data_IF_289595068905
#
_entry.id   IF_289595068905
#
_cell.length_a   1.000
_cell.length_b   1.000
_cell.length_c   1.000
_cell.angle_alpha   90.00
_cell.angle_beta   90.00
_cell.angle_gamma   90.00
#
_symmetry.space_group_name_H-M   'P 1'
#
loop_
_entity.id
_entity.type
_entity.pdbx_description
1 polymer ?
#
# COMPACT_ATOMS: atom_id res chain seq x y z
N UNK A 1 17.04 -20.58 1.92
CA UNK A 1 16.28 -20.65 2.94
C UNK A 1 14.90 -19.46 3.02
N UNK A 2 13.92 -20.54 3.40
CA UNK A 2 12.68 -19.25 3.31
C UNK A 2 13.06 -18.40 3.56
N UNK A 3 13.24 -16.45 2.80
CA UNK A 3 13.25 -15.69 3.43
C UNK A 3 11.71 -14.91 4.10
N UNK A 4 10.95 -15.58 4.87
CA UNK A 4 9.59 -15.06 5.09
C UNK A 4 9.83 -15.70 7.06
N UNK A 5 10.96 -16.66 7.21
CA UNK A 5 10.75 -16.31 8.54
C UNK A 5 12.18 -16.63 9.21
N UNK A 6 13.14 -15.32 8.92
CA UNK A 6 14.26 -14.89 9.45
C UNK A 6 14.20 -14.74 10.73
N UNK A 7 15.25 -14.96 11.40
CA UNK A 7 15.63 -14.68 12.82
C UNK A 7 15.30 -12.85 13.42
N UNK A 8 15.73 -12.05 12.11
CA UNK A 8 16.08 -10.72 12.33
C UNK A 8 14.66 -9.90 11.72
N UNK A 9 13.89 -10.76 11.50
CA UNK A 9 12.47 -9.89 11.53
C UNK A 9 11.17 -11.28 12.49
N UNK A 10 11.83 -11.50 13.39
CA UNK A 10 11.38 -12.26 14.18
C UNK A 10 10.03 -13.78 13.84
N UNK A 11 11.04 -13.90 12.94
CA UNK A 11 10.00 -15.13 12.45
C UNK A 11 9.17 -15.32 10.99
N UNK A 12 8.98 -13.67 11.21
CA UNK A 12 7.51 -13.02 10.64
C UNK A 12 7.87 -11.99 9.62
N UNK A 13 8.67 -12.04 8.57
CA UNK A 13 9.00 -10.99 7.38
C UNK A 13 8.06 -10.72 6.99
N UNK A 14 7.92 -9.31 7.04
CA UNK A 14 6.80 -8.84 5.89
C UNK A 14 7.16 -7.59 4.62
N UNK A 15 7.09 -7.94 3.77
CA UNK A 15 7.37 -7.05 2.97
C UNK A 15 7.19 -5.81 3.13
N UNK A 16 8.68 -5.27 2.63
CA UNK A 16 7.76 -3.09 2.52
C UNK A 16 7.16 -3.07 2.73
N UNK A 17 6.64 -1.77 3.69
CA UNK A 17 5.00 -1.10 3.13
C UNK A 17 4.89 -0.02 1.74
N UNK A 18 6.10 -0.34 1.28
CA UNK A 18 5.83 0.07 -0.23
C UNK A 18 5.11 -1.09 -1.16
N UNK A 19 5.37 -2.11 -0.72
CA UNK A 19 5.75 -3.51 -1.48
C UNK A 19 3.86 -3.36 -1.32
N UNK A 20 3.53 -3.19 0.07
CA UNK A 20 1.79 -3.76 0.76
C UNK A 20 1.41 -2.55 -0.12
N UNK A 21 1.98 -1.49 -0.25
CA UNK A 21 0.94 -0.19 -0.96
C UNK A 21 0.62 -0.46 -2.51
N UNK A 22 1.92 -0.85 -3.23
CA UNK A 22 2.21 -0.83 -4.45
C UNK A 22 0.73 -2.05 -5.01
N UNK A 23 1.02 -3.21 -4.30
CA UNK A 23 -0.57 -4.49 -4.71
C UNK A 23 -1.69 -4.29 -4.26
N UNK A 24 -1.91 -2.93 -3.55
CA UNK A 24 -3.12 -2.68 -2.97
C UNK A 24 -3.70 -3.73 -1.78
N UNK A 25 -2.56 -3.97 -0.92
CA UNK A 25 -2.40 -4.91 0.34
C UNK A 25 -3.52 -4.23 1.38
N UNK A 26 -4.57 -5.25 1.58
CA UNK A 26 -5.76 -4.65 2.50
C UNK A 26 -5.86 -5.59 3.90
N UNK A 27 -5.37 -6.77 3.61
CA UNK A 27 -5.66 -7.52 4.75
C UNK A 27 -4.30 -7.99 5.06
N UNK A 28 -3.79 -8.19 6.35
CA UNK A 28 -2.97 -8.67 6.46
C UNK A 28 -2.88 -9.66 7.53
N UNK A 29 -2.41 -11.21 7.13
CA UNK A 29 -2.45 -12.48 8.29
C UNK A 29 -1.08 -12.53 8.60
N UNK A 30 -0.78 -12.65 10.12
CA UNK A 30 0.41 -12.94 10.44
C UNK A 30 0.27 -13.96 11.71
N UNK A 31 1.22 -14.55 11.98
CA UNK A 31 1.21 -15.53 13.04
C UNK A 31 2.20 -14.88 14.04
N UNK A 32 1.95 -15.30 15.69
CA UNK A 32 1.78 -14.91 16.90
C UNK A 32 3.38 -15.15 17.43
N UNK A 33 4.20 -16.10 16.69
CA UNK A 33 5.59 -16.79 16.75
C UNK A 33 6.11 -15.79 17.76
N UNK A 34 6.04 -14.65 17.68
CA UNK A 34 7.15 -13.51 18.08
C UNK A 34 6.71 -12.55 18.94
N UNK A 35 5.47 -13.41 19.00
CA UNK A 35 4.68 -11.77 20.61
C UNK A 35 5.30 -12.05 21.71
N UNK A 36 5.61 -11.42 21.94
CA UNK A 36 5.86 -10.82 23.68
C UNK A 36 5.38 -10.87 24.99
N UNK A 37 5.31 -11.80 25.48
CA UNK A 37 4.81 -11.71 26.73
C UNK A 37 5.48 -11.75 28.32
N UNK A 38 4.88 -10.38 29.18
CA UNK A 38 6.22 -9.87 30.45
C UNK A 38 4.96 -9.67 31.56
N UNK A 39 5.01 -10.39 32.45
CA UNK A 39 4.41 -9.81 33.59
C UNK A 39 3.18 -9.81 33.30
N UNK A 40 2.70 -10.68 33.07
CA UNK A 40 1.56 -11.25 32.27
C UNK A 40 0.43 -9.99 31.46
N UNK A 41 1.11 -9.25 30.85
CA UNK A 41 0.68 -8.12 29.62
C UNK A 41 1.53 -8.76 28.52
N UNK A 42 0.47 -9.04 27.12
CA UNK A 42 0.97 -9.00 25.63
C UNK A 42 1.01 -8.38 24.89
N UNK A 43 2.38 -8.59 24.14
CA UNK A 43 3.08 -7.24 22.92
C UNK A 43 3.17 -7.78 22.00
N UNK A 44 2.22 -7.02 20.94
CA UNK A 44 2.08 -7.53 19.43
C UNK A 44 3.22 -7.64 18.73
N UNK A 45 4.29 -7.75 18.25
CA UNK A 45 5.74 -7.12 17.68
C UNK A 45 5.68 -7.56 16.17
N UNK A 46 4.59 -7.89 15.39
CA UNK A 46 4.40 -8.05 13.80
C UNK A 46 4.46 -6.93 13.27
N UNK A 47 4.04 -5.52 13.74
CA UNK A 47 4.25 -4.50 13.16
C UNK A 47 4.70 -3.42 13.93
N UNK A 48 6.48 -3.58 13.68
CA UNK A 48 7.03 -2.14 13.93
C UNK A 48 7.29 -0.95 13.82
N UNK A 49 7.29 -0.22 14.22
CA UNK A 49 7.05 1.29 13.92
C UNK A 49 8.61 2.11 14.42
N UNK A 50 9.05 2.46 13.43
CA UNK A 50 10.25 3.16 13.19
C UNK A 50 9.78 5.09 14.11
N UNK A 51 9.83 4.83 15.42
CA UNK A 51 10.09 7.00 15.12
C UNK A 51 11.17 7.80 14.71
N UNK A 52 10.80 8.73 14.17
CA UNK A 52 11.86 9.60 14.02
C UNK A 52 12.04 10.93 14.43
N UNK A 53 13.53 11.09 15.42
CA UNK A 53 13.75 12.39 15.20
C UNK A 53 13.08 13.41 16.00
N UNK A 54 13.54 14.19 17.15
CA UNK A 54 12.99 15.21 18.17
C UNK A 54 12.12 16.45 17.20
N UNK A 55 10.56 16.48 17.67
CA UNK A 55 10.06 17.17 16.62
C UNK A 55 10.14 19.12 17.66
N UNK A 56 10.35 19.18 18.54
CA UNK A 56 10.97 20.33 19.56
C UNK A 56 12.02 20.96 18.82
N UNK A 57 12.50 20.39 17.52
CA UNK A 57 13.84 20.86 16.38
C UNK A 57 12.48 21.98 15.78
N UNK A 58 11.27 21.41 15.44
CA UNK A 58 10.24 21.72 14.56
C UNK A 58 8.98 23.04 14.66
N UNK A 59 8.79 23.93 13.70
CA UNK A 59 7.95 25.32 13.65
C UNK A 59 6.34 24.69 14.41
N UNK A 60 5.64 25.51 15.62
CA UNK A 60 4.79 25.76 15.88
C UNK A 60 3.29 24.70 14.85
N UNK A 61 3.56 25.33 13.62
CA UNK A 61 2.41 25.19 12.44
C UNK A 61 2.65 23.48 12.25
N UNK A 62 4.17 23.02 12.12
CA UNK A 62 4.67 21.67 11.57
C UNK A 62 4.09 20.83 13.11
N UNK A 63 4.25 21.19 14.42
CA UNK A 63 3.91 20.70 15.32
C UNK A 63 2.16 20.37 15.60
N UNK A 64 1.85 20.43 14.58
CA UNK A 64 0.51 19.74 13.90
C UNK A 64 0.13 18.36 13.25
N UNK A 65 1.71 18.24 12.86
CA UNK A 65 1.45 17.51 11.64
C UNK A 65 2.24 15.97 12.81
N UNK A 66 1.62 15.22 13.90
CA UNK A 66 2.03 15.09 15.34
C UNK A 66 1.32 13.31 14.43
N UNK A 67 2.77 12.43 14.56
CA UNK A 67 2.84 10.93 14.40
C UNK A 67 2.33 10.70 15.58
N UNK A 68 1.15 10.09 14.80
CA UNK A 68 -0.03 9.13 16.05
C UNK A 68 -0.03 7.92 15.46
N UNK A 69 1.57 7.33 15.53
CA UNK A 69 1.76 6.28 15.52
C UNK A 69 0.76 5.07 15.83
N UNK A 70 0.47 4.74 16.43
CA UNK A 70 -0.46 3.76 17.10
C UNK A 70 -1.89 4.25 16.95
N UNK A 71 -3.52 3.42 17.16
CA UNK A 71 -4.57 3.37 17.09
C UNK A 71 -4.73 3.86 18.65
N UNK A 72 -5.65 4.24 19.24
CA UNK A 72 -6.43 4.78 20.59
C UNK A 72 -7.20 3.18 21.00
N UNK A 73 -6.75 2.80 22.40
CA UNK A 73 -7.45 1.91 22.99
C UNK A 73 -9.26 2.18 22.19
N UNK A 74 -10.09 1.16 22.35
CA UNK A 74 -11.12 0.98 22.31
C UNK A 74 -11.68 2.34 23.25
N UNK A 75 -13.26 2.89 23.20
CA UNK A 75 -13.52 4.19 24.02
C UNK A 75 -14.40 3.18 25.54
N UNK A 76 -14.54 2.22 25.56
CA UNK A 76 -15.16 1.39 26.82
C UNK A 76 -13.99 0.93 27.53
N UNK A 77 -12.52 0.78 27.05
CA UNK A 77 -11.17 0.09 27.89
C UNK A 77 -10.76 1.12 28.84
N UNK A 78 -11.05 1.18 29.95
CA UNK A 78 -10.07 2.26 31.04
C UNK A 78 -9.35 1.83 31.62
N UNK A 79 -8.04 1.62 30.64
CA UNK A 79 -6.44 1.68 31.49
C UNK A 79 -6.28 2.58 31.74
N UNK A 80 -5.01 2.62 32.38
CA UNK A 80 -4.13 3.13 33.72
C UNK A 80 -2.60 3.31 33.16
N UNK A 81 -1.92 2.17 32.56
CA UNK A 81 -0.45 2.12 32.16
C UNK A 81 -0.72 1.66 30.66
N UNK A 82 0.30 2.52 29.99
CA UNK A 82 0.55 2.48 28.66
C UNK A 82 2.13 1.63 28.69
N UNK A 83 2.06 0.52 28.38
CA UNK A 83 3.89 -0.25 28.11
C UNK A 83 3.87 0.09 27.01
N UNK A 84 4.91 0.79 26.41
CA UNK A 84 6.14 0.79 25.32
C UNK A 84 7.18 -0.69 25.15
N UNK A 85 6.89 -1.56 24.25
CA UNK A 85 8.45 -2.12 23.89
C UNK A 85 9.09 -1.80 22.64
N UNK A 86 10.71 -1.38 23.29
CA UNK A 86 10.78 -1.10 22.11
C UNK A 86 12.35 -1.28 21.97
N UNK A 87 13.37 -1.04 20.99
CA UNK A 87 14.71 -1.36 20.91
C UNK A 87 15.53 0.64 20.54
N UNK A 88 15.95 1.03 21.30
CA UNK A 88 16.48 2.37 21.32
C UNK A 88 17.23 2.68 22.24
N UNK A 89 18.24 3.53 22.72
CA UNK A 89 19.20 3.70 23.60
C UNK A 89 18.19 4.85 24.69
N UNK A 90 17.19 5.67 24.37
CA UNK A 90 16.18 6.63 25.35
C UNK A 90 14.64 5.69 24.95
N UNK A 91 13.69 5.82 26.54
CA UNK A 91 12.36 5.62 26.06
C UNK A 91 11.83 6.65 25.14
N UNK A 92 10.71 5.99 24.24
CA UNK A 92 9.97 7.12 23.40
C UNK A 92 9.32 8.06 24.85
N UNK A 93 9.06 9.17 23.79
CA UNK A 93 8.26 10.29 25.10
C UNK A 93 6.95 10.12 24.25
N UNK A 94 6.24 10.05 25.11
CA UNK A 94 4.88 9.84 25.41
C UNK A 94 4.22 11.21 25.51
N UNK A 95 3.25 11.50 25.07
CA UNK A 95 1.74 12.30 25.74
C UNK A 95 0.93 12.39 25.05
N UNK A 96 -0.12 12.68 25.64
CA UNK A 96 -1.58 13.08 24.92
C UNK A 96 -1.96 14.10 24.04
N UNK A 97 -2.72 13.20 22.67
CA UNK A 97 -2.81 14.70 21.96
C UNK A 97 -3.16 15.82 22.21
N UNK A 98 -3.85 15.70 23.35
CA UNK A 98 -4.39 17.00 23.98
C UNK A 98 -3.54 17.77 24.96
N UNK A 99 -2.87 17.19 25.06
CA UNK A 99 -1.69 17.77 25.70
C UNK A 99 -0.63 17.78 25.62
N UNK A 100 0.55 19.42 25.68
CA UNK A 100 1.02 19.35 25.19
C UNK A 100 3.14 18.52 26.04
N UNK A 101 2.40 18.77 27.35
CA UNK A 101 3.79 17.80 28.51
C UNK A 101 4.07 16.23 28.27
N UNK A 102 4.81 15.99 28.08
CA UNK A 102 5.73 14.58 27.78
C UNK A 102 4.94 13.78 29.11
N UNK A 103 4.34 12.69 28.86
CA UNK A 103 4.72 11.45 29.85
C UNK A 103 5.68 10.99 30.34
N UNK A 104 6.57 11.27 31.48
CA UNK A 104 7.91 10.82 31.88
C UNK A 104 7.54 8.51 32.08
N UNK A 105 8.22 8.27 31.54
CA UNK A 105 8.32 6.95 31.95
C UNK A 105 8.68 6.64 33.59
N UNK A 106 7.77 5.82 34.20
CA UNK A 106 8.24 5.59 35.58
C UNK A 106 9.26 4.64 35.79
N UNK A 107 9.22 3.65 34.79
CA UNK A 107 10.27 2.58 35.16
C UNK A 107 10.17 1.95 33.00
N UNK A 108 11.70 1.19 33.31
CA UNK A 108 12.85 0.90 32.35
C UNK A 108 12.96 -0.47 32.32
N UNK A 109 12.35 -1.41 32.01
CA UNK A 109 13.00 -2.94 32.39
C UNK A 109 13.64 -3.32 30.76
N UNK A 110 14.67 -4.02 31.09
CA UNK A 110 15.52 -4.26 29.83
C UNK A 110 15.04 -5.89 30.01
N UNK A 111 14.92 -6.48 28.47
CA UNK A 111 14.52 -8.08 28.86
C UNK A 111 15.78 -8.72 27.93
N UNK A 112 15.97 -10.38 28.29
CA UNK A 112 16.90 -11.33 27.87
C UNK A 112 17.48 -10.99 26.16
N UNK A 113 16.41 -10.92 25.96
CA UNK A 113 16.71 -9.94 24.24
C UNK A 113 17.34 -9.17 23.56
N UNK A 114 17.29 -8.17 24.86
CA UNK A 114 17.92 -6.59 24.52
C UNK A 114 17.04 -5.61 24.30
N UNK A 115 15.50 -6.45 23.58
CA UNK A 115 14.56 -5.67 23.85
C UNK A 115 14.23 -4.68 25.56
N UNK A 116 12.97 -3.25 25.30
CA UNK A 116 13.10 -2.50 26.38
C UNK A 116 11.73 -2.46 26.72
N UNK A 117 11.26 -2.85 27.89
CA UNK A 117 9.89 -2.38 28.48
C UNK A 117 10.02 -0.76 29.02
N UNK A 118 9.03 0.29 28.77
CA UNK A 118 9.28 1.45 29.55
C UNK A 118 7.26 1.76 29.68
N UNK A 119 7.17 2.19 30.84
CA UNK A 119 5.54 2.36 31.55
C UNK A 119 5.70 3.83 31.41
N UNK A 120 4.34 4.41 31.38
CA UNK A 120 3.96 5.38 31.94
C UNK A 120 2.64 5.25 32.26
N UNK A 121 2.51 5.76 33.49
CA UNK A 121 1.59 5.70 34.31
C UNK A 121 0.43 6.74 33.41
N UNK A 122 -1.08 7.10 33.60
CA UNK A 122 -1.72 7.59 32.79
C UNK A 122 -2.50 8.36 33.82
N UNK A 123 -2.72 9.59 33.99
CA UNK A 123 -3.96 10.38 34.65
C UNK A 123 -5.24 10.21 34.04
N UNK A 124 -6.75 10.22 34.53
CA UNK A 124 -7.66 9.76 34.02
C UNK A 124 -8.39 10.65 32.59
N UNK A 125 -7.47 11.58 32.12
CA UNK A 125 -8.06 12.32 31.04
C UNK A 125 -7.35 11.81 29.94
N UNK A 126 -6.27 10.97 30.40
CA UNK A 126 -5.14 10.55 29.22
C UNK A 126 -5.85 9.39 28.56
N UNK A 127 -6.83 8.76 29.14
CA UNK A 127 -7.06 6.97 29.34
C UNK A 127 -7.91 6.86 27.95
N UNK A 128 -8.10 8.22 27.43
CA UNK A 128 -9.16 7.81 26.07
C UNK A 128 -8.95 8.18 24.63
N UNK A 129 -7.55 9.06 25.34
CA UNK A 129 -6.79 10.12 24.18
C UNK A 129 -6.12 9.10 23.29
N UNK A 130 -5.39 9.89 21.95
CA UNK A 130 -4.88 9.27 20.87
C UNK A 130 -3.50 9.49 21.25
N UNK A 131 -2.58 8.75 21.59
CA UNK A 131 -1.05 9.04 22.08
C UNK A 131 -0.03 9.65 21.10
N UNK A 132 1.01 10.40 21.29
CA UNK A 132 1.85 10.94 20.35
C UNK A 132 3.01 10.21 20.98
N UNK A 133 4.21 9.32 20.33
CA UNK A 133 5.09 8.78 20.20
C UNK A 133 6.27 9.28 19.60
N UNK A 134 7.76 9.60 20.01
CA UNK A 134 8.70 9.99 19.51
C UNK A 134 10.27 9.74 20.08
N UNK A 135 11.28 10.06 19.79
CA UNK A 135 12.31 9.60 20.00
C UNK A 135 13.09 11.18 20.26
N UNK A 136 13.78 11.01 21.04
CA UNK A 136 14.42 12.41 21.53
C UNK A 136 16.02 12.22 20.55
N UNK A 137 16.22 11.34 20.83
CA UNK A 137 17.98 10.79 19.99
C UNK A 137 17.64 9.58 19.48
N UNK A 138 18.82 9.81 18.38
CA UNK A 138 18.44 8.56 17.47
C UNK A 138 16.74 7.61 17.11
N UNK A 139 16.97 7.08 15.98
CA UNK A 139 15.45 6.62 15.69
C UNK A 139 15.45 5.32 16.71
N UNK A 140 14.28 5.39 16.97
CA UNK A 140 14.03 4.16 18.11
C UNK A 140 12.61 3.51 17.52
N UNK A 141 12.82 1.88 17.71
CA UNK A 141 11.77 0.78 16.89
C UNK A 141 11.25 0.62 18.23
N UNK A 142 9.73 1.24 17.55
CA UNK A 142 8.61 0.19 18.79
C UNK A 142 7.98 -0.59 18.01
N UNK A 143 7.73 -1.98 19.30
CA UNK A 143 7.94 -3.43 18.60
C UNK A 143 6.24 -3.53 18.76
N UNK A 144 5.66 -2.91 20.32
CA UNK A 144 4.39 -2.60 20.27
C UNK A 144 3.94 -2.09 21.41
N UNK A 145 3.09 -1.29 21.31
CA UNK A 145 2.16 -0.33 22.68
C UNK A 145 0.85 -1.22 22.81
N UNK A 146 0.89 -1.52 24.25
CA UNK A 146 -0.32 -2.14 24.90
C UNK A 146 -0.84 -1.16 26.67
N UNK A 147 -2.22 -1.27 26.44
CA UNK A 147 -2.65 -0.16 27.27
C UNK A 147 -2.78 -1.48 28.61
N UNK A 148 -2.79 -1.03 29.81
CA UNK A 148 -3.35 -2.15 30.96
C UNK A 148 -4.41 -1.38 31.81
N UNK A 149 -4.75 -2.33 32.65
CA UNK A 149 -5.57 -1.51 33.58
C UNK A 149 -4.78 -2.25 34.99
N UNK A 150 -3.95 -1.68 35.68
CA UNK A 150 -3.07 -2.33 36.99
C UNK A 150 -4.89 -2.84 38.02
N UNK A 151 -5.60 -2.56 38.05
CA UNK A 151 -6.81 -2.77 38.80
C UNK A 151 -7.72 -4.28 38.64
N UNK A 152 -7.65 -4.22 36.75
CA UNK A 152 -8.14 -5.67 36.57
C UNK A 152 -7.09 -6.73 36.18
N UNK A 153 -6.10 -6.03 35.96
CA UNK A 153 -5.23 -6.88 35.20
C UNK A 153 -5.46 -7.29 33.96
N UNK A 154 -6.48 -6.75 33.29
CA UNK A 154 -6.50 -6.45 31.92
C UNK A 154 -5.79 -5.72 30.73
N UNK A 155 -5.96 -6.40 29.26
CA UNK A 155 -5.00 -5.44 28.64
C UNK A 155 -5.22 -5.65 27.67
N UNK A 156 -4.98 -4.16 26.42
CA UNK A 156 -5.42 -4.63 24.87
C UNK A 156 -4.23 -3.85 24.01
N UNK A 157 -3.72 -4.74 23.27
CA UNK A 157 -2.82 -3.82 22.53
C UNK A 157 -3.32 -3.01 21.16
N UNK A 158 -2.29 -1.95 21.16
CA UNK A 158 -3.26 -0.99 20.44
C UNK A 158 -2.07 -1.56 19.05
N UNK A 159 -2.59 -1.76 18.21
CA UNK A 159 -2.06 -1.72 16.35
C UNK A 159 -1.87 -0.51 16.24
N UNK A 160 -0.37 -0.69 15.38
CA UNK A 160 0.06 0.76 15.02
C UNK A 160 -0.82 1.17 13.39
N UNK A 161 -0.58 2.10 12.85
CA UNK A 161 -1.69 2.46 12.16
C UNK A 161 -0.25 2.37 10.38
N UNK A 162 -0.91 2.05 9.54
CA UNK A 162 -2.43 1.96 9.19
C UNK A 162 -3.05 0.80 9.57
N UNK A 163 -3.04 -0.46 10.06
CA UNK A 163 -3.09 -1.42 10.26
C UNK A 163 -4.31 -1.64 11.39
N UNK A 164 -5.28 -1.72 11.47
CA UNK A 164 -6.47 -1.49 12.44
C UNK A 164 -6.15 -3.42 12.25
N UNK A 165 -6.14 -3.63 13.97
CA UNK A 165 -6.64 -5.10 14.03
C UNK A 165 -7.98 -5.74 14.03
N UNK A 166 -8.39 -6.54 13.52
CA UNK A 166 -9.70 -7.31 13.58
C UNK A 166 -9.67 -8.30 14.41
N UNK A 167 -8.73 -9.63 14.30
CA UNK A 167 -8.40 -10.32 15.35
C UNK A 167 -7.42 -10.92 15.74
N UNK A 168 -7.76 -11.14 17.23
CA UNK A 168 -6.03 -11.58 17.62
C UNK A 168 -6.53 -13.40 18.00
N UNK A 169 -6.23 -14.39 17.60
CA UNK A 169 -6.49 -15.73 18.20
C UNK A 169 -5.56 -16.39 17.98
N UNK A 170 -5.27 -17.77 17.06
CA UNK A 170 -4.31 -17.70 16.70
C UNK A 170 -3.54 -17.35 15.56
N UNK A 171 -3.72 -16.50 15.25
CA UNK A 171 -3.27 -15.87 14.57
C UNK A 171 -3.71 -14.39 14.69
N UNK A 172 -3.28 -13.31 13.87
CA UNK A 172 -3.48 -12.05 13.37
C UNK A 172 -4.17 -11.34 12.63
N UNK A 173 -5.47 -10.78 12.57
CA UNK A 173 -5.49 -10.24 11.13
C UNK A 173 -5.77 -8.71 11.35
N UNK A 174 -5.06 -7.87 10.54
CA UNK A 174 -4.95 -6.50 10.01
C UNK A 174 -5.63 -6.39 8.96
N UNK A 175 -6.34 -4.88 9.40
CA UNK A 175 -6.99 -4.15 8.20
C UNK A 175 -6.60 -2.77 8.03
N UNK A 176 -6.19 -2.34 6.57
CA UNK A 176 -5.61 -1.54 6.30
C UNK A 176 -6.22 -0.20 6.15
N UNK A 177 -6.53 1.22 6.66
CA UNK A 177 -7.90 2.24 7.14
C UNK A 177 -7.17 3.00 6.21
N UNK A 178 -5.98 3.45 5.87
CA UNK A 178 -5.41 4.41 4.82
C UNK A 178 -5.51 4.26 3.57
N UNK A 179 -6.51 2.98 2.92
CA UNK A 179 -6.80 2.67 1.45
C UNK A 179 -7.89 3.78 1.15
N UNK A 180 -7.57 4.50 0.34
CA UNK A 180 -8.93 5.50 -0.33
C UNK A 180 -9.90 4.28 -1.17
N UNK A 181 -10.94 4.77 -1.47
CA UNK A 181 -11.35 4.15 -2.08
C UNK A 181 -11.27 3.15 -3.33
N UNK A 182 -11.77 2.45 -3.67
CA UNK A 182 -11.53 1.29 -4.67
C UNK A 182 -11.22 2.02 -6.01
N UNK A 183 -12.18 2.81 -6.06
CA UNK A 183 -12.17 4.00 -7.43
C UNK A 183 -10.31 4.83 -7.11
N UNK A 184 -10.26 5.16 -5.84
CA UNK A 184 -9.19 5.98 -5.98
C UNK A 184 -7.66 5.76 -5.76
N UNK A 185 -7.76 4.11 -5.95
CA UNK A 185 -6.61 3.14 -5.48
C UNK A 185 -5.23 2.72 -6.22
N UNK A 186 -5.30 3.18 -7.66
CA UNK A 186 -4.33 3.11 -8.39
C UNK A 186 -3.30 4.45 -8.54
N UNK A 187 -3.39 5.04 -7.86
CA UNK A 187 -2.80 6.41 -8.50
C UNK A 187 -1.08 6.09 -7.60
N UNK A 188 -0.21 7.15 -8.54
CA UNK A 188 1.42 7.00 -8.20
C UNK A 188 1.68 7.32 -6.80
N UNK A 189 2.33 6.78 -6.21
CA UNK A 189 3.31 7.67 -4.84
C UNK A 189 3.91 8.46 -5.46
N UNK A 190 4.09 9.70 -4.72
CA UNK A 190 4.80 10.77 -6.06
C UNK A 190 6.22 10.90 -4.97
N UNK A 191 7.73 11.56 -5.34
CA UNK A 191 8.82 11.68 -4.90
C UNK A 191 9.67 10.45 -4.97
N UNK A 192 10.83 11.45 -5.67
CA UNK A 192 12.49 10.13 -5.79
C UNK A 192 12.44 10.06 -7.37
N UNK A 193 13.57 9.88 -7.58
CA UNK A 193 14.71 9.61 -8.71
C UNK A 193 13.70 8.73 -9.67
N UNK A 194 13.66 8.83 -11.16
CA UNK A 194 12.97 7.65 -12.43
C UNK A 194 14.12 7.23 -12.67
N UNK A 195 14.20 5.77 -12.59
CA UNK A 195 15.01 4.91 -13.56
C UNK A 195 14.48 4.23 -14.35
N UNK A 196 15.36 4.14 -15.63
CA UNK A 196 15.11 3.91 -16.42
C UNK A 196 15.87 2.85 -16.94
N UNK A 197 14.76 1.68 -17.27
CA UNK A 197 15.78 0.24 -17.51
C UNK A 197 15.12 -0.31 -19.03
N UNK A 198 16.21 -1.50 -19.56
CA UNK A 198 15.27 -1.86 -20.81
C UNK A 198 14.05 -3.20 -20.23
N UNK A 199 13.02 -2.87 -20.95
CA UNK A 199 11.64 -4.14 -21.08
C UNK A 199 12.43 -5.52 -21.71
N UNK A 200 13.04 -5.85 -20.56
CA UNK A 200 13.86 -7.56 -21.08
C UNK A 200 13.79 -7.94 -19.67
N UNK A 201 14.33 -9.71 -19.94
CA UNK A 201 14.12 -10.21 -18.28
C UNK A 201 15.37 -9.69 -17.65
N UNK A 202 16.41 -9.33 -18.21
CA UNK A 202 17.81 -8.89 -17.45
C UNK A 202 17.02 -7.61 -16.74
N UNK A 203 16.35 -6.69 -17.23
CA UNK A 203 15.82 -5.23 -17.37
C UNK A 203 14.96 -5.68 -15.85
N UNK A 204 14.01 -6.16 -16.15
CA UNK A 204 13.16 -6.68 -14.77
C UNK A 204 13.72 -7.27 -13.10
N UNK A 205 14.80 -7.93 -13.33
CA UNK A 205 15.99 -8.45 -12.58
C UNK A 205 16.47 -7.63 -11.57
N UNK A 206 16.71 -6.44 -12.63
CA UNK A 206 17.50 -4.88 -11.87
C UNK A 206 16.80 -4.10 -11.35
N UNK A 207 15.46 -4.62 -12.00
CA UNK A 207 14.07 -3.49 -11.04
C UNK A 207 14.19 -4.22 -9.83
N UNK A 208 13.99 -5.09 -9.88
CA UNK A 208 13.20 -5.64 -8.51
C UNK A 208 14.82 -5.57 -7.18
N UNK A 209 15.80 -5.75 -7.88
CA UNK A 209 16.90 -5.41 -7.16
C UNK A 209 17.09 -4.12 -6.85
N UNK A 210 16.98 -3.06 -7.87
CA UNK A 210 16.34 -1.47 -7.55
C UNK A 210 15.23 -1.35 -6.53
N UNK A 211 14.49 -1.68 -6.72
CA UNK A 211 13.28 -2.08 -5.63
C UNK A 211 13.56 -2.33 -4.32
N UNK A 212 13.89 -3.76 -4.37
CA UNK A 212 14.47 -3.71 -3.09
C UNK A 212 15.96 -3.05 -2.75
N UNK A 213 16.68 -2.15 -2.76
CA UNK A 213 17.72 -1.92 -2.59
C UNK A 213 17.77 -0.58 -2.23
N UNK A 214 16.74 0.79 -3.22
CA UNK A 214 16.75 1.77 -3.39
C UNK A 214 15.71 2.25 -3.02
N UNK A 215 15.18 2.35 -1.61
CA UNK A 215 13.78 3.29 -0.81
C UNK A 215 13.77 4.50 -1.53
N UNK A 216 14.57 5.31 -1.93
CA UNK A 216 14.66 6.33 -2.56
C UNK A 216 14.15 6.84 -3.46
N UNK A 217 13.65 5.42 -4.39
CA UNK A 217 13.59 5.65 -5.83
C UNK A 217 12.15 5.74 -6.10
N UNK A 218 11.71 6.74 -6.79
CA UNK A 218 10.11 7.41 -7.01
C UNK A 218 9.28 6.53 -7.68
N UNK A 219 10.71 5.43 -9.18
CA UNK A 219 10.09 4.49 -9.81
C UNK A 219 10.61 4.19 -10.93
N UNK A 220 10.42 3.09 -11.55
CA UNK A 220 11.26 2.34 -12.39
C UNK A 220 10.24 1.87 -13.75
N UNK A 221 10.69 3.16 -14.38
CA UNK A 221 10.22 3.10 -16.35
C UNK A 221 10.83 1.85 -17.24
N UNK A 222 10.15 0.68 -17.86
CA UNK A 222 10.76 0.09 -19.03
C UNK A 222 10.51 0.72 -19.98
N UNK A 223 11.51 0.24 -21.22
CA UNK A 223 11.49 0.89 -22.48
C UNK A 223 11.46 2.51 -22.80
N UNK A 224 11.18 3.21 -21.83
CA UNK A 224 10.90 4.48 -21.81
C UNK A 224 12.24 5.02 -22.72
N UNK A 225 12.10 6.12 -23.79
CA UNK A 225 12.69 7.14 -24.50
C UNK A 225 14.01 7.66 -23.47
N UNK A 226 15.28 7.14 -23.46
CA UNK A 226 16.29 8.32 -22.49
C UNK A 226 15.92 9.35 -23.32
N UNK A 227 15.06 10.38 -22.51
CA UNK A 227 15.00 11.79 -22.85
C UNK A 227 14.84 12.45 -21.68
N UNK A 228 15.44 13.24 -21.04
CA UNK A 228 16.03 14.36 -19.69
C UNK A 228 15.36 14.11 -18.66
N UNK A 229 15.98 12.75 -18.66
CA UNK A 229 15.13 12.22 -17.35
C UNK A 229 15.64 12.71 -15.81
N UNK A 230 16.46 13.66 -15.65
CA UNK A 230 16.88 14.60 -14.90
C UNK A 230 15.94 15.16 -14.36
N UNK A 231 15.04 15.92 -15.46
CA UNK A 231 13.51 17.05 -14.75
C UNK A 231 12.12 15.74 -14.47
N UNK A 232 12.08 14.72 -15.22
CA UNK A 232 10.94 13.46 -14.77
C UNK A 232 10.54 13.70 -13.27
N UNK A 233 9.67 13.48 -13.06
CA UNK A 233 8.59 12.91 -11.76
C UNK A 233 7.58 12.24 -11.75
N UNK A 234 7.41 11.08 -10.48
CA UNK A 234 6.38 10.52 -10.84
C UNK A 234 5.15 11.30 -10.27
N UNK A 235 3.79 11.40 -10.76
CA UNK A 235 3.05 12.20 -10.89
C UNK A 235 1.67 11.23 -9.62
N UNK A 236 1.04 12.12 -9.26
CA UNK A 236 0.02 11.41 -8.21
C UNK A 236 -1.31 11.77 -9.26
N UNK A 237 -2.43 10.40 -9.11
CA UNK A 237 -3.52 10.89 -9.40
C UNK A 237 -4.53 11.72 -8.62
N UNK A 238 -5.14 12.20 -8.63
CA UNK A 238 -5.67 13.51 -7.83
C UNK A 238 -7.12 12.39 -8.01
N UNK A 239 -8.03 11.78 -9.02
CA UNK A 239 -9.61 11.91 -9.03
C UNK A 239 -9.59 10.21 -10.11
N UNK A 240 -10.37 9.71 -9.76
CA UNK A 240 -10.75 8.74 -11.07
C UNK A 240 -12.25 9.34 -11.43
N UNK A 241 -12.09 9.73 -12.66
CA UNK A 241 -13.52 9.93 -13.21
C UNK A 241 -14.60 9.06 -13.75
N UNK A 242 -13.86 7.77 -14.61
CA UNK A 242 -14.41 6.74 -14.96
C UNK A 242 -13.96 5.17 -14.55
N UNK A 243 -14.17 3.77 -14.51
CA UNK A 243 -13.30 2.67 -14.30
C UNK A 243 -14.75 1.47 -14.00
N UNK A 244 -14.12 0.74 -15.12
CA UNK A 244 -14.41 -0.69 -15.35
C UNK A 244 -13.12 -1.22 -16.01
N UNK A 245 -13.58 -2.88 -15.88
CA UNK A 245 -12.83 -3.91 -16.67
C UNK A 245 -11.60 -2.88 -18.03
N UNK A 246 -12.39 -2.83 -18.72
CA UNK A 246 -11.42 -2.27 -20.21
C UNK A 246 -11.19 -0.72 -20.14
N UNK A 247 -11.68 0.12 -19.07
CA UNK A 247 -11.16 1.64 -19.36
C UNK A 247 -10.69 1.90 -18.14
N UNK A 248 -9.97 3.03 -18.16
CA UNK A 248 -10.13 3.81 -17.15
C UNK A 248 -9.97 4.97 -17.82
N UNK A 249 -10.47 6.48 -16.52
CA UNK A 249 -10.17 7.54 -17.01
C UNK A 249 -9.82 8.53 -15.86
N UNK A 250 -8.96 9.40 -15.55
CA UNK A 250 -8.37 10.01 -14.33
C UNK A 250 -7.44 11.16 -14.59
N UNK A 251 -7.90 12.15 -13.51
CA UNK A 251 -7.11 13.64 -13.91
C UNK A 251 -5.63 13.24 -12.63
N UNK A 252 -5.40 13.67 -13.56
CA UNK A 252 -3.62 14.29 -12.38
C UNK A 252 -3.78 15.70 -11.93
N UNK A 253 -2.59 15.79 -10.77
CA UNK A 253 -2.20 17.08 -9.93
C UNK A 253 -1.81 17.93 -11.17
N UNK A 254 -1.88 19.36 -11.03
CA UNK A 254 -1.03 19.97 -11.64
C UNK A 254 0.25 20.35 -11.31
N UNK A 255 1.23 20.01 -12.33
CA UNK A 255 2.42 19.92 -11.85
C UNK A 255 3.38 20.90 -12.62
N UNK A 256 4.28 21.69 -12.15
CA UNK A 256 5.58 21.86 -13.06
C UNK A 256 6.15 21.26 -14.24
N UNK A 257 6.23 20.44 -14.05
CA UNK A 257 7.21 19.94 -14.68
C UNK A 257 6.52 18.23 -15.77
N UNK A 258 6.95 17.91 -16.50
CA UNK A 258 6.96 16.30 -17.21
C UNK A 258 6.94 15.35 -16.06
N UNK A 259 6.18 13.98 -16.58
CA UNK A 259 6.54 13.49 -15.18
C UNK A 259 6.09 11.59 -16.11
N UNK A 260 5.85 10.74 -15.38
CA UNK A 260 5.15 9.58 -15.69
C UNK A 260 4.02 9.21 -14.13
N UNK A 261 2.96 9.02 -15.10
CA UNK A 261 1.96 8.69 -13.75
C UNK A 261 2.53 6.97 -14.10
N UNK A 262 2.44 6.49 -12.89
CA UNK A 262 2.86 5.10 -12.72
C UNK A 262 1.11 4.39 -11.93
N UNK A 263 0.40 3.85 -12.55
CA UNK A 263 -0.93 3.06 -12.00
C UNK A 263 -0.55 1.90 -11.58
N UNK A 264 -0.80 1.52 -10.44
CA UNK A 264 -0.71 0.22 -9.72
C UNK A 264 -1.57 -0.40 -10.08
N UNK A 265 -1.69 -1.05 -11.17
CA UNK A 265 -2.55 -2.13 -12.41
C UNK A 265 -1.90 -3.08 -13.07
N UNK A 266 -1.74 -3.90 -12.88
CA UNK A 266 -1.15 -5.24 -13.79
C UNK A 266 -1.31 -4.53 -15.36
N UNK A 267 0.58 -5.01 -15.46
CA UNK A 267 0.34 -4.24 -17.20
C UNK A 267 0.22 -5.63 -18.03
N UNK A 268 -0.68 -5.60 -19.17
CA UNK A 268 -0.77 -6.22 -20.34
C UNK A 268 -0.35 -6.02 -21.58
N UNK A 269 -0.23 -6.53 -22.81
CA UNK A 269 0.19 -6.39 -23.97
C UNK A 269 -1.86 -5.84 -24.44
N UNK A 270 -1.89 -4.61 -25.33
CA UNK A 270 -3.33 -4.36 -25.59
C UNK A 270 -3.85 -3.05 -24.93
N UNK A 271 -2.96 -2.90 -23.55
CA UNK A 271 -3.78 -0.89 -23.36
C UNK A 271 -3.08 -0.15 -23.93
N UNK A 272 -4.34 0.72 -24.38
CA UNK A 272 -3.49 2.16 -25.22
C UNK A 272 -3.89 3.35 -24.47
N UNK A 273 -3.46 4.14 -24.07
CA UNK A 273 -3.40 5.51 -23.55
C UNK A 273 -3.95 6.70 -24.38
N UNK A 274 -4.22 7.82 -23.34
CA UNK A 274 -4.50 9.28 -24.63
C UNK A 274 -4.26 9.84 -23.17
N UNK A 275 -3.71 11.01 -23.80
CA UNK A 275 -3.30 12.27 -22.95
C UNK A 275 -4.25 13.21 -23.62
N UNK A 276 -5.28 13.82 -22.48
CA UNK A 276 -6.14 15.16 -23.23
C UNK A 276 -6.56 14.59 -24.82
N UNK A 277 -6.93 13.18 -24.94
CA UNK A 277 -7.54 12.82 -26.48
C UNK A 277 -6.44 12.50 -27.16
N UNK A 278 -5.00 12.71 -27.19
CA UNK A 278 -3.78 12.60 -28.15
C UNK A 278 -3.42 11.27 -27.30
N UNK A 279 -3.28 9.93 -28.37
CA UNK A 279 -2.21 8.82 -28.38
C UNK A 279 -1.08 8.92 -27.36
N UNK A 280 -1.27 8.15 -26.16
CA UNK A 280 0.19 8.41 -25.55
C UNK A 280 0.78 6.77 -25.33
N UNK A 281 1.83 6.27 -25.24
CA UNK A 281 2.46 4.78 -25.32
C UNK A 281 2.61 4.45 -23.64
N UNK A 282 2.05 3.62 -23.22
CA UNK A 282 1.81 2.85 -22.48
C UNK A 282 3.12 1.76 -22.01
N UNK A 283 4.30 2.48 -20.80
CA UNK A 283 4.91 1.68 -20.75
C UNK A 283 4.74 0.72 -19.03
N UNK A 284 5.87 -0.48 -19.13
CA UNK A 284 6.12 -1.19 -18.18
C UNK A 284 6.67 -0.60 -16.60
N UNK A 285 6.04 -0.50 -15.88
CA UNK A 285 6.83 0.33 -14.79
C UNK A 285 6.70 -0.79 -13.58
N UNK A 286 8.28 -0.47 -12.60
CA UNK A 286 7.74 -1.32 -11.32
C UNK A 286 7.80 -2.53 -12.03
N UNK A 287 8.25 -3.00 -12.81
CA UNK A 287 8.35 -4.93 -13.32
C UNK A 287 6.83 -5.27 -13.49
N UNK A 288 5.99 -4.52 -12.86
CA UNK A 288 4.35 -5.42 -13.59
C UNK A 288 3.81 -3.94 -13.41
N UNK A 289 3.54 -3.34 -13.11
CA UNK A 289 2.86 -1.63 -13.34
C UNK A 289 3.00 -1.23 -14.76
N UNK A 290 1.87 -0.17 -14.72
CA UNK A 290 1.90 0.71 -15.95
C UNK A 290 2.06 1.89 -16.10
N UNK A 291 2.69 2.57 -16.86
CA UNK A 291 3.20 4.05 -16.65
C UNK A 291 2.49 4.81 -17.87
N UNK A 292 2.32 6.04 -17.35
CA UNK A 292 1.72 6.65 -18.91
C UNK A 292 2.86 8.46 -18.83
N UNK A 293 3.78 8.81 -19.97
CA UNK A 293 4.02 10.18 -20.05
C UNK A 293 3.15 11.42 -19.85
N UNK A 294 2.88 12.09 -19.27
CA UNK A 294 2.19 13.13 -18.97
C UNK A 294 3.29 14.64 -18.65
N UNK A 295 3.31 15.36 -19.93
CA UNK A 295 3.80 16.96 -19.76
C UNK A 295 3.20 17.68 -18.61
N UNK A 296 3.90 18.64 -18.62
CA UNK A 296 3.62 19.66 -17.39
C UNK A 296 2.08 20.35 -17.34
N UNK A 297 1.60 20.45 -16.44
CA UNK A 297 0.54 20.92 -15.98
C UNK A 297 -1.15 19.92 -15.68
N UNK A 298 -2.05 20.36 -15.50
CA UNK A 298 -2.92 18.82 -14.93
C UNK A 298 -3.56 18.29 -16.30
N UNK A 299 -3.75 17.01 -16.43
CA UNK A 299 -3.88 16.20 -17.50
C UNK A 299 -5.23 15.51 -17.62
N UNK A 300 -5.95 14.83 -18.08
CA UNK A 300 -6.95 13.78 -18.20
C UNK A 300 -6.51 12.68 -18.94
N UNK A 301 -5.95 11.51 -18.70
CA UNK A 301 -5.98 10.29 -18.92
C UNK A 301 -6.63 9.35 -18.94
N UNK A 302 -7.15 8.99 -20.56
CA UNK A 302 -8.07 7.48 -20.65
C UNK A 302 -6.92 6.36 -20.88
N UNK A 303 -7.27 5.30 -20.29
CA UNK A 303 -6.29 4.10 -20.99
C UNK A 303 -7.58 3.22 -21.49
N UNK A 304 -7.74 2.64 -22.32
CA UNK A 304 -8.57 1.68 -22.70
C UNK A 304 -8.25 0.66 -23.37
N UNK A 305 -8.50 -0.79 -22.92
CA UNK A 305 -8.20 -2.23 -23.27
C UNK A 305 -8.62 -2.32 -24.35
N UNK A 306 -7.76 -2.77 -25.27
CA UNK A 306 -8.17 -3.35 -27.07
C UNK A 306 -6.93 -3.88 -27.55
N UNK A 307 -7.08 -5.19 -26.81
CA UNK A 307 -6.13 -6.14 -27.78
C UNK A 307 -6.23 -6.68 -29.10
N UNK A 308 -4.81 -6.75 -29.54
CA UNK A 308 -4.88 -6.37 -31.04
C UNK A 308 -5.64 -7.95 -31.55
N UNK A 309 -6.00 -8.97 -31.02
CA UNK A 309 -6.50 -10.38 -31.41
C UNK A 309 -7.98 -9.99 -31.39
N UNK A 310 -8.65 -8.77 -30.50
CA UNK A 310 -10.21 -8.95 -30.34
C UNK A 310 -10.78 -9.14 -31.35
N UNK A 311 -10.22 -8.07 -32.69
CA UNK A 311 -11.34 -7.74 -33.79
C UNK A 311 -11.44 -9.27 -34.64
N UNK A 312 -9.93 -9.59 -34.54
CA UNK A 312 -9.95 -10.89 -35.06
C UNK A 312 -10.86 -11.70 -34.86
N UNK A 313 -10.88 -12.20 -33.84
CA UNK A 313 -11.99 -13.33 -33.41
C UNK A 313 -12.84 -12.79 -33.78
N UNK A 314 -13.78 -11.77 -33.25
CA UNK A 314 -15.01 -11.16 -33.84
C UNK A 314 -15.20 -11.63 -35.21
N UNK A 315 -14.70 -11.53 -35.99
CA UNK A 315 -14.70 -11.37 -37.72
C UNK A 315 -14.73 -12.95 -38.09
N UNK A 316 -13.80 -13.97 -36.94
CA UNK A 316 -13.97 -15.27 -36.81
C UNK A 316 -14.92 -15.50 -36.68
N UNK A 317 -15.62 -15.21 -35.33
CA UNK A 317 -17.36 -15.65 -34.81
C UNK A 317 -18.12 -15.00 -36.24
N UNK A 318 -18.39 -13.82 -36.66
CA UNK A 318 -19.16 -13.60 -37.81
C UNK A 318 -19.40 -14.78 -38.79
N UNK A 319 -17.88 -14.93 -39.54
CA UNK A 319 -17.97 -15.75 -41.00
C UNK A 319 -18.21 -17.10 -40.36
N UNK A 320 -18.02 -17.87 -39.11
CA UNK A 320 -18.48 -18.97 -38.28
C UNK A 320 -19.97 -18.57 -38.60
N UNK A 321 -20.67 -18.26 -37.70
CA UNK A 321 -22.14 -18.00 -38.05
C UNK A 321 -22.72 -17.78 -39.22
N UNK A 322 -22.11 -16.95 -40.21
CA UNK A 322 -22.77 -16.81 -41.37
C UNK A 322 -22.63 -18.33 -42.45
N UNK A 323 -21.66 -19.07 -41.76
CA UNK A 323 -21.66 -20.19 -42.60
C UNK A 323 -22.49 -21.04 -41.96
N UNK A 324 -22.74 -21.50 -40.92
CA UNK A 324 -23.57 -22.26 -40.19
C UNK A 324 -25.00 -21.49 -40.52
N UNK A 325 -25.65 -20.08 -40.48
CA UNK A 325 -26.71 -19.64 -41.27
C UNK A 325 -27.09 -20.29 -42.80
N UNK A 326 -26.00 -20.03 -43.18
CA UNK A 326 -25.96 -20.56 -45.03
C UNK A 326 -26.24 -21.70 -44.93
N UNK A 327 -25.53 -23.00 -44.33
CA UNK A 327 -26.03 -24.29 -44.10
C UNK A 327 -27.52 -24.29 -43.72
N UNK A 328 -27.93 -23.85 -42.69
CA UNK A 328 -29.26 -24.37 -42.46
C UNK A 328 -30.15 -23.63 -43.78
N UNK A 329 -30.05 -22.38 -43.84
CA UNK A 329 -30.93 -21.87 -45.02
C UNK A 329 -31.00 -22.94 -46.26
N UNK A 330 -29.76 -23.91 -46.55
CA UNK A 330 -29.50 -24.93 -47.70
C UNK A 330 -30.63 -25.97 -46.88
N UNK A 331 -30.31 -26.44 -46.19
CA UNK A 331 -31.03 -28.00 -45.73
C UNK A 331 -32.68 -27.79 -45.45
N UNK A 332 -33.07 -26.85 -45.14
CA UNK A 332 -34.26 -25.72 -44.78
C UNK A 332 -35.01 -25.81 -46.15
N UNK A 333 -34.42 -25.35 -47.43
CA UNK A 333 -34.76 -25.35 -48.73
C UNK A 333 -34.85 -26.48 -49.42
N UNK A 334 -33.22 -27.39 -49.37
CA UNK A 334 -33.56 -28.73 -49.27
C UNK A 334 -34.70 -29.50 -49.11
N UNK A 335 -34.78 -29.41 -47.69
CA UNK A 335 -36.59 -30.31 -47.43
C UNK A 335 -37.53 -29.40 -48.27
N UNK A 336 -37.95 -28.34 -48.30
CA UNK A 336 -38.90 -27.43 -48.53
C UNK A 336 -39.45 -28.25 -49.87
N UNK A 337 -37.92 -28.19 -50.79
CA UNK A 337 -38.17 -28.44 -52.42
C UNK A 337 -38.46 -29.99 -52.37
N UNK A 338 -37.95 -30.97 -51.64
CA UNK A 338 -38.25 -32.36 -51.18
C UNK A 338 -39.95 -32.81 -51.05
N UNK A 339 -40.90 -31.85 -50.27
CA UNK A 339 -42.30 -31.77 -49.52
C UNK A 339 -43.08 -31.64 -50.76
N UNK A 340 -42.72 -30.38 -51.69
CA UNK A 340 -43.19 -30.23 -53.14
C UNK A 340 -42.98 -31.08 -54.20
N UNK A 341 -42.01 -31.67 -53.72
CA UNK A 341 -42.06 -33.01 -54.92
C UNK A 341 -42.95 -33.92 -54.75
N UNK A 342 -43.55 -34.29 -53.52
CA UNK A 342 -44.54 -35.51 -53.23
C UNK A 342 -45.83 -35.20 -52.85
N UNK A 343 -46.47 -33.86 -53.21
CA UNK A 343 -47.64 -33.70 -53.48
C UNK A 343 -48.16 -33.07 -54.78
#
# INVERSE_FOLDING_TARGET
>A
GERLALPECRWACLPDGRWLTMTDTRYLIVDKVADVWHNDIAFDTALPVMLNGNPFSMDSSQRTAITRPFYPAPPDFGGDTLHVLFDGVSPPLVSAVADVAPIAADNVEVLDDGLQIARYPLDGAEQWGEYVLLSEDNPSVVYAVTLSDSRTGVFTQLPPRPWRKMLSSDIKIYYREDIAPADARRGAWGGGELLFLPDTWQGGEDALIALRDRPDIGGIIHSAPPSDADSLTVRTINHFTAYDDARLTFVTDDAEQDGYVILYDAYFPGWQAFVDGQPAAVYRANVMFRAVRVPAGQHTIDMIYQPFWYPTVVWLGVVVWLLWGLGLVMVLYRMHRARRAQG
#
